data_IF_067510542042
#
_entry.id   IF_067510542042
#
_cell.length_a   1.000
_cell.length_b   1.000
_cell.length_c   1.000
_cell.angle_alpha   90.00
_cell.angle_beta   90.00
_cell.angle_gamma   90.00
#
_symmetry.space_group_name_H-M   'P 1'
#
loop_
_entity.id
_entity.type
_entity.pdbx_description
1 polymer ?
#
# COMPACT_ATOMS: atom_id res chain seq x y z
N UNK A 1 -6.44 -12.35 4.45
CA UNK A 1 -7.12 -11.41 4.77
C UNK A 1 -7.15 -9.97 4.18
N UNK A 2 -8.09 -9.53 4.03
CA UNK A 2 -7.73 -8.20 3.00
C UNK A 2 -8.06 -6.95 5.01
N UNK A 3 -7.37 -5.87 4.76
CA UNK A 3 -7.30 -5.23 5.67
C UNK A 3 -7.07 -3.84 4.81
N UNK A 4 -8.20 -2.31 6.24
CA UNK A 4 -7.85 -1.43 5.43
C UNK A 4 -7.71 -0.08 6.26
N UNK A 5 -6.73 0.64 6.72
CA UNK A 5 -6.59 1.28 7.28
C UNK A 5 -7.30 2.70 6.77
N UNK A 6 -8.46 3.66 7.18
CA UNK A 6 -8.73 4.83 6.77
C UNK A 6 -7.99 5.99 6.71
N UNK A 7 -7.38 5.61 8.64
CA UNK A 7 -6.16 7.42 8.69
C UNK A 7 -5.20 7.20 8.33
N UNK A 8 -4.44 6.36 7.63
CA UNK A 8 -3.12 5.98 6.85
C UNK A 8 -3.30 5.82 5.19
N UNK A 9 -4.78 5.79 4.98
CA UNK A 9 -4.74 5.53 3.59
C UNK A 9 -4.57 3.87 2.84
N UNK A 10 -3.83 3.20 3.89
CA UNK A 10 -3.33 1.51 3.62
C UNK A 10 -3.96 0.53 3.35
N UNK A 11 -3.84 -0.09 2.38
CA UNK A 11 -5.01 -1.20 1.99
C UNK A 11 -3.62 -2.31 1.52
N UNK A 12 -4.12 -3.30 2.63
CA UNK A 12 -3.10 -4.36 2.83
C UNK A 12 -3.83 -6.02 2.84
N UNK A 13 -3.36 -6.78 1.89
CA UNK A 13 -3.28 -8.58 1.80
C UNK A 13 -2.65 -9.11 2.69
N UNK A 14 -3.01 -9.96 3.10
CA UNK A 14 -2.11 -10.85 3.89
C UNK A 14 -2.67 -12.60 4.06
N UNK A 15 -1.51 -13.39 3.56
CA UNK A 15 -2.15 -14.86 4.05
C UNK A 15 -2.21 -15.31 5.35
N UNK A 16 -3.23 -15.67 5.58
CA UNK A 16 -3.61 -15.68 7.50
C UNK A 16 -3.84 -17.15 7.98
N UNK A 17 -3.41 -18.33 7.05
CA UNK A 17 -3.51 -19.62 7.02
C UNK A 17 -5.06 -19.57 7.95
N UNK A 18 -5.32 -20.63 9.11
CA UNK A 18 -6.39 -21.02 9.60
C UNK A 18 -6.79 -19.73 10.71
N UNK A 19 -6.33 -19.38 11.32
CA UNK A 19 -6.96 -18.26 11.92
C UNK A 19 -7.47 -17.18 11.15
N UNK A 20 -8.02 -15.98 12.12
CA UNK A 20 -8.93 -14.67 11.67
C UNK A 20 -8.78 -13.43 12.28
N UNK A 21 -8.14 -12.47 11.87
CA UNK A 21 -7.97 -11.47 12.69
C UNK A 21 -9.28 -10.05 12.79
N UNK A 22 -8.90 -9.53 14.06
CA UNK A 22 -10.24 -8.38 14.11
C UNK A 22 -9.10 -7.11 14.72
N UNK A 23 -10.21 -6.03 14.47
CA UNK A 23 -9.63 -4.72 15.02
C UNK A 23 -9.76 -4.53 16.40
N UNK A 24 -8.16 -4.01 16.55
CA UNK A 24 -8.02 -4.05 18.07
C UNK A 24 -8.77 -2.36 18.88
N UNK A 25 -9.10 -1.50 18.13
CA UNK A 25 -9.17 -0.73 18.16
C UNK A 25 -8.33 0.02 18.80
N UNK A 26 -6.31 -0.49 18.56
CA UNK A 26 -5.41 0.58 18.80
C UNK A 26 -5.00 0.63 17.68
N UNK A 27 -4.18 1.53 18.00
CA UNK A 27 -2.81 2.36 16.67
C UNK A 27 -1.79 2.63 16.96
N UNK A 28 -0.80 2.43 16.17
CA UNK A 28 0.32 2.76 16.18
C UNK A 28 0.81 4.08 14.52
N UNK A 29 0.98 5.04 15.03
CA UNK A 29 1.09 6.23 13.90
C UNK A 29 0.01 6.43 13.28
N UNK A 30 -1.11 6.62 14.07
CA UNK A 30 -2.27 6.45 13.14
C UNK A 30 -3.24 4.98 12.43
N UNK A 31 -1.69 4.25 11.99
CA UNK A 31 -2.16 3.12 11.84
C UNK A 31 -2.60 1.89 12.17
N UNK A 32 -3.54 1.15 11.89
CA UNK A 32 -4.50 0.04 12.78
C UNK A 32 -3.48 -1.11 12.98
N UNK A 33 -3.79 -1.26 14.26
CA UNK A 33 -3.54 -2.20 14.74
C UNK A 33 -4.31 -3.64 15.25
N UNK A 34 -4.09 -4.82 14.14
CA UNK A 34 -4.73 -6.46 14.24
C UNK A 34 -4.49 -6.99 15.49
N UNK A 35 -5.70 -7.94 15.78
CA UNK A 35 -5.12 -9.06 16.43
C UNK A 35 -5.26 -10.27 16.30
N UNK A 36 -4.92 -11.17 15.91
CA UNK A 36 -5.31 -12.20 15.80
C UNK A 36 -6.13 -13.17 16.96
N UNK A 37 -7.46 -14.34 16.27
CA UNK A 37 -8.11 -15.02 17.38
C UNK A 37 -7.48 -16.23 17.93
N UNK A 38 -6.08 -17.03 17.14
CA UNK A 38 -5.66 -17.52 18.01
C UNK A 38 -4.94 -17.87 18.78
N UNK A 39 -3.81 -16.85 18.65
CA UNK A 39 -2.69 -16.46 19.68
C UNK A 39 -2.93 -15.01 20.55
N UNK A 40 -3.90 -14.30 19.98
CA UNK A 40 -4.48 -12.71 20.61
C UNK A 40 -3.28 -11.96 20.36
N UNK A 41 -2.17 -12.03 19.72
CA UNK A 41 -0.94 -11.42 19.19
C UNK A 41 -1.59 -10.33 18.44
N UNK A 42 -0.94 -8.80 18.42
CA UNK A 42 -0.97 -7.59 17.83
C UNK A 42 -0.04 -7.34 17.20
N UNK A 43 -0.91 -7.23 15.53
CA UNK A 43 -0.18 -7.10 14.34
C UNK A 43 -0.30 -5.89 13.72
N UNK A 44 0.32 -4.21 14.06
CA UNK A 44 0.62 -3.37 13.22
C UNK A 44 0.44 -3.97 11.88
N UNK A 45 -0.82 -2.93 10.98
CA UNK A 45 -0.71 -3.19 9.51
C UNK A 45 0.34 -3.31 9.09
N UNK A 46 0.85 -1.65 8.76
CA UNK A 46 1.70 -1.57 8.13
C UNK A 46 2.95 -2.34 8.34
N UNK A 47 3.33 -2.91 9.20
CA UNK A 47 4.86 -3.40 9.58
C UNK A 47 4.59 -5.22 9.43
N UNK A 48 2.91 -6.01 9.32
CA UNK A 48 2.56 -7.14 8.99
C UNK A 48 4.20 -8.48 9.82
N UNK A 49 4.23 -7.50 11.01
CA UNK A 49 4.87 -8.21 12.10
C UNK A 49 4.04 -8.41 13.28
N UNK A 50 4.35 -9.47 13.69
CA UNK A 50 3.61 -9.65 15.31
C UNK A 50 4.14 -8.72 16.17
N UNK A 51 3.55 -8.07 17.11
CA UNK A 51 3.73 -7.60 18.62
C UNK A 51 3.35 -8.71 19.56
N UNK A 52 4.63 -9.75 20.09
CA UNK A 52 3.84 -10.63 21.45
C UNK A 52 3.13 -10.07 22.37
N UNK A 53 2.10 -10.69 22.80
CA UNK A 53 1.38 -10.21 24.08
C UNK A 53 1.66 -10.26 25.41
N UNK A 54 1.41 -10.02 26.36
CA UNK A 54 1.87 -10.83 28.03
C UNK A 54 1.35 -12.28 28.06
N UNK A 55 0.43 -12.32 27.88
CA UNK A 55 -0.08 -13.48 27.51
C UNK A 55 0.32 -14.64 26.38
N UNK A 56 1.29 -14.33 25.19
CA UNK A 56 1.53 -15.17 24.55
C UNK A 56 2.79 -15.96 25.03
N UNK A 57 3.26 -17.28 25.28
CA UNK A 57 4.14 -17.90 25.81
C UNK A 57 5.61 -17.86 24.90
N UNK A 58 4.99 -17.77 23.80
CA UNK A 58 6.38 -17.68 22.66
C UNK A 58 6.52 -16.14 22.19
N UNK A 59 7.83 -15.82 22.88
CA UNK A 59 8.34 -14.10 22.60
C UNK A 59 8.36 -14.20 21.13
N UNK A 60 8.79 -15.46 20.23
CA UNK A 60 9.15 -15.00 18.55
C UNK A 60 8.10 -13.61 18.24
N UNK A 61 8.57 -12.80 17.24
CA UNK A 61 7.90 -12.80 16.76
C UNK A 61 8.17 -13.22 15.15
N UNK A 62 6.77 -13.29 14.76
CA UNK A 62 6.20 -13.46 13.22
C UNK A 62 5.81 -12.68 12.36
N UNK A 63 6.31 -12.99 10.95
CA UNK A 63 5.46 -12.02 9.78
C UNK A 63 4.98 -12.87 9.07
N UNK A 64 3.89 -11.84 8.55
CA UNK A 64 2.94 -12.41 7.80
C UNK A 64 3.19 -12.03 6.13
N UNK A 65 2.61 -12.92 5.60
CA UNK A 65 3.29 -13.05 4.02
C UNK A 65 2.10 -12.09 3.19
N UNK A 66 2.90 -11.49 2.28
CA UNK A 66 1.96 -9.91 2.27
C UNK A 66 1.13 -9.99 0.82
N UNK A 67 0.23 -9.96 -0.24
CA UNK A 67 0.15 -9.89 -1.19
C UNK A 67 -0.73 -8.79 -1.18
N UNK A 68 -0.14 -8.26 -2.56
CA UNK A 68 -0.62 -6.48 -3.31
C UNK A 68 -2.09 -6.32 -3.03
N UNK A 69 -2.70 -5.12 -2.57
CA UNK A 69 -3.84 -5.06 -2.89
C UNK A 69 -3.90 -3.44 -3.85
N UNK A 70 -4.54 -3.11 -5.00
CA UNK A 70 -4.52 -2.36 -5.83
C UNK A 70 -5.99 -1.36 -5.63
N UNK A 71 -5.19 -0.48 -5.39
CA UNK A 71 -5.78 1.00 -4.93
C UNK A 71 -6.52 1.90 -6.75
N UNK A 72 -7.72 1.41 -6.89
CA UNK A 72 -8.18 2.14 -8.13
C UNK A 72 -10.01 2.15 -8.18
N UNK A 73 -10.22 2.73 -9.52
CA UNK A 73 -11.76 2.68 -9.56
C UNK A 73 -12.54 1.36 -9.92
N UNK A 74 -13.90 1.12 -9.62
CA UNK A 74 -14.35 0.33 -10.11
C UNK A 74 -14.74 0.03 -11.61
N UNK A 75 -14.69 0.99 -11.87
CA UNK A 75 -14.60 1.28 -13.67
C UNK A 75 -13.43 0.76 -13.94
N UNK A 76 -12.31 1.42 -13.60
CA UNK A 76 -11.19 0.69 -14.29
C UNK A 76 -10.95 -0.97 -13.82
N UNK A 77 -11.01 -0.92 -12.55
CA UNK A 77 -10.98 -2.24 -12.32
C UNK A 77 -11.67 -3.45 -13.17
N UNK A 78 -13.33 -3.39 -13.51
CA UNK A 78 -13.90 -3.66 -14.51
C UNK A 78 -13.67 -4.05 -15.81
N UNK A 79 -12.72 -2.78 -16.27
CA UNK A 79 -12.45 -2.80 -17.58
C UNK A 79 -11.30 -3.69 -17.64
N UNK A 80 -10.24 -4.35 -16.77
CA UNK A 80 -9.13 -4.74 -16.60
C UNK A 80 -9.71 -6.17 -16.71
N UNK A 81 -10.31 -6.39 -15.78
CA UNK A 81 -11.15 -7.90 -14.41
C UNK A 81 -12.60 -7.80 -14.92
N UNK A 82 -13.33 -8.09 -16.51
CA UNK A 82 -14.65 -7.93 -16.20
C UNK A 82 -15.36 -9.49 -15.47
N UNK A 83 -15.03 -10.45 -14.68
CA UNK A 83 -14.50 -11.45 -14.48
C UNK A 83 -15.00 -11.38 -12.67
N UNK A 84 -14.73 -10.30 -12.26
CA UNK A 84 -14.46 -9.97 -10.93
C UNK A 84 -15.36 -10.00 -10.22
N UNK A 85 -15.61 -10.59 -9.19
CA UNK A 85 -16.62 -10.56 -7.86
C UNK A 85 -16.63 -9.62 -6.79
N UNK A 86 -17.17 -9.15 -7.04
CA UNK A 86 -17.68 -8.16 -5.77
C UNK A 86 -18.39 -8.65 -4.02
N UNK A 87 -17.36 -7.83 -2.77
CA UNK A 87 -18.29 -8.39 -2.45
C UNK A 87 -19.08 -7.95 -1.73
N UNK A 88 -20.24 -8.66 -0.96
CA UNK A 88 -22.09 -8.37 -1.18
C UNK A 88 -21.59 -7.57 0.08
N UNK A 89 -22.74 -6.69 0.03
CA UNK A 89 -23.24 -6.23 1.71
C UNK A 89 -24.28 -6.99 2.40
N UNK A 90 -24.69 -8.06 2.11
CA UNK A 90 -25.03 -8.99 3.05
C UNK A 90 -23.78 -10.04 3.56
N UNK A 91 -23.59 -9.49 4.51
CA UNK A 91 -22.48 -10.06 5.51
C UNK A 91 -22.63 -10.95 6.64
N UNK A 92 -23.68 -10.46 7.12
CA UNK A 92 -24.84 -11.48 8.37
C UNK A 92 -24.56 -10.32 9.22
N UNK A 93 -24.16 -8.88 9.20
CA UNK A 93 -23.96 -8.21 9.74
C UNK A 93 -25.24 -6.98 9.55
N UNK A 94 -26.06 -6.16 10.81
CA UNK A 94 -26.40 -4.90 10.34
C UNK A 94 -25.80 -3.34 10.52
N UNK A 95 -25.12 -3.66 9.38
CA UNK A 95 -24.20 -2.25 9.08
C UNK A 95 -24.45 -1.79 7.87
N UNK A 96 -24.07 -0.21 8.50
CA UNK A 96 -24.22 0.96 7.10
C UNK A 96 -23.18 0.77 5.97
N UNK A 97 -23.16 -0.06 5.00
CA UNK A 97 -22.10 0.05 3.98
C UNK A 97 -21.76 1.32 3.01
N UNK A 98 -22.86 1.88 2.97
CA UNK A 98 -23.05 3.16 2.16
C UNK A 98 -22.47 4.15 2.23
N UNK A 99 -21.97 4.34 3.22
CA UNK A 99 -21.67 5.61 3.85
C UNK A 99 -19.83 5.55 4.73
N UNK A 100 -19.16 5.88 3.94
CA UNK A 100 -17.83 6.28 4.74
C UNK A 100 -17.66 7.27 5.90
N UNK A 101 -17.31 7.10 6.97
CA UNK A 101 -17.47 8.56 7.78
C UNK A 101 -16.50 9.33 8.01
N UNK A 102 -15.58 8.78 6.93
CA UNK A 102 -14.27 9.84 6.97
C UNK A 102 -14.31 10.74 5.79
N UNK A 103 -15.37 10.72 4.82
CA UNK A 103 -15.58 10.97 3.39
C UNK A 103 -15.61 10.53 2.29
N UNK A 104 -14.71 11.15 1.09
CA UNK A 104 -14.49 10.07 -0.01
C UNK A 104 -13.37 10.03 -0.73
N UNK A 105 -13.06 9.17 -1.90
CA UNK A 105 -11.70 9.50 -2.25
C UNK A 105 -11.62 10.14 -3.27
N UNK A 106 -12.92 9.47 -4.26
CA UNK A 106 -12.92 10.07 -5.73
C UNK A 106 -14.13 10.94 -5.77
N UNK A 107 -14.27 12.23 -5.95
CA UNK A 107 -13.09 13.11 -5.54
C UNK A 107 -12.67 12.84 -4.02
N UNK A 108 -11.69 13.32 -3.52
CA UNK A 108 -11.14 12.91 -1.99
C UNK A 108 -12.04 14.86 -1.49
N UNK A 109 -12.23 14.20 -0.35
CA UNK A 109 -13.20 15.33 0.31
C UNK A 109 -13.38 14.71 2.17
N UNK A 110 -13.28 15.35 2.71
CA UNK A 110 -13.07 15.29 4.35
C UNK A 110 -11.81 15.03 4.37
N UNK A 111 -11.73 13.84 5.56
CA UNK A 111 -10.48 13.41 5.84
C UNK A 111 -9.51 13.00 5.10
N UNK A 112 -9.96 12.44 3.56
CA UNK A 112 -9.40 12.18 2.66
C UNK A 112 -8.59 13.37 1.95
N UNK A 113 -9.02 14.69 2.29
CA UNK A 113 -8.74 15.78 1.36
C UNK A 113 -7.05 15.95 2.01
N UNK A 114 -6.42 16.62 0.76
CA UNK A 114 -4.68 16.88 0.95
C UNK A 114 -4.26 17.55 2.39
N UNK A 115 -4.92 18.56 1.77
CA UNK A 115 -4.90 19.92 3.47
C UNK A 115 -5.25 19.48 4.40
N UNK A 116 -5.99 18.01 4.76
CA UNK A 116 -6.59 17.90 6.07
C UNK A 116 -5.56 17.08 6.57
N UNK A 117 -5.67 17.67 7.89
CA UNK A 117 -4.33 17.13 8.89
C UNK A 117 -4.70 15.52 9.53
N UNK A 118 -3.25 14.46 9.68
CA UNK A 118 -3.88 13.91 10.83
C UNK A 118 -4.55 13.80 11.41
N UNK A 119 -5.29 12.44 11.72
CA UNK A 119 -6.56 12.56 13.22
C UNK A 119 -5.33 12.48 14.37
N UNK A 120 -4.43 12.09 14.43
CA UNK A 120 -3.70 12.19 15.14
C UNK A 120 -1.86 12.66 15.30
N UNK A 121 -1.53 13.22 16.19
CA UNK A 121 -0.09 13.26 15.76
C UNK A 121 0.79 11.92 15.05
N UNK A 122 1.68 12.76 14.47
CA UNK A 122 2.99 11.65 13.78
C UNK A 122 3.93 11.18 14.45
N UNK A 123 4.30 10.05 14.30
CA UNK A 123 5.59 9.61 15.15
C UNK A 123 6.84 10.70 14.86
N UNK A 124 6.91 10.52 13.50
CA UNK A 124 8.40 11.86 12.93
C UNK A 124 7.02 12.22 11.82
N UNK A 125 8.14 13.77 12.13
CA UNK A 125 7.26 15.34 10.80
C UNK A 125 8.18 15.16 9.88
N UNK A 126 8.05 14.85 9.05
CA UNK A 126 9.21 15.17 7.36
C UNK A 126 8.31 15.63 6.58
N UNK A 127 8.60 16.96 6.37
CA UNK A 127 8.28 17.72 5.35
C UNK A 127 8.11 18.12 4.00
N UNK A 128 8.76 16.91 3.34
CA UNK A 128 9.59 16.38 2.28
C UNK A 128 8.26 16.47 1.32
N UNK A 129 6.82 16.03 1.54
CA UNK A 129 6.20 15.84 0.70
C UNK A 129 4.63 16.64 2.16
N UNK A 130 3.20 16.90 1.61
CA UNK A 130 2.38 17.45 2.37
C UNK A 130 1.91 15.48 3.13
N UNK A 131 1.59 15.95 4.24
CA UNK A 131 1.27 14.69 5.18
C UNK A 131 0.05 13.90 4.36
N UNK A 132 -0.51 13.80 3.54
CA UNK A 132 -1.55 13.51 3.04
C UNK A 132 -1.29 12.96 1.33
N UNK A 133 -0.07 13.38 1.21
CA UNK A 133 0.19 12.84 -0.06
C UNK A 133 0.42 11.47 -0.17
N UNK A 134 -0.63 11.19 -1.59
CA UNK A 134 -0.14 9.47 -1.56
C UNK A 134 0.99 9.01 -2.22
N UNK A 135 1.64 7.99 -1.57
CA UNK A 135 2.59 7.71 -2.10
C UNK A 135 2.81 6.21 -2.59
N UNK A 136 3.26 5.41 -3.05
CA UNK A 136 4.03 4.35 -3.42
C UNK A 136 4.93 3.33 -2.63
N UNK A 137 4.67 2.51 -2.09
CA UNK A 137 6.09 2.64 -1.09
C UNK A 137 6.58 1.05 -0.77
N UNK A 138 7.61 0.59 -1.25
CA UNK A 138 8.30 -0.62 -1.00
C UNK A 138 9.21 -0.87 0.25
N UNK A 139 9.40 -1.85 0.48
CA UNK A 139 9.87 -1.79 2.00
C UNK A 139 10.54 -3.48 1.69
N UNK A 140 11.96 -3.78 2.38
CA UNK A 140 13.17 -4.99 2.41
C UNK A 140 13.36 -4.72 3.90
N UNK A 141 13.88 -6.01 4.14
CA UNK A 141 14.95 -5.65 5.15
C UNK A 141 16.13 -4.96 5.31
N UNK A 142 16.68 -4.31 4.06
CA UNK A 142 17.64 -3.74 3.89
C UNK A 142 17.48 -2.22 3.95
N UNK A 143 15.74 -1.88 3.78
CA UNK A 143 15.29 -0.55 3.69
C UNK A 143 14.29 -0.41 3.35
N UNK A 144 13.89 1.02 2.52
CA UNK A 144 12.61 1.50 2.18
C UNK A 144 12.61 2.50 1.51
N UNK A 145 11.66 2.15 -0.07
CA UNK A 145 12.00 3.71 -0.87
C UNK A 145 10.07 3.90 -1.30
N UNK A 146 9.69 5.13 -1.44
CA UNK A 146 8.62 5.31 -1.76
C UNK A 146 8.31 6.85 -2.88
N UNK A 147 7.70 6.67 -3.78
CA UNK A 147 7.50 7.63 -5.26
C UNK A 147 6.08 8.57 -5.01
N UNK A 148 5.54 9.68 -5.21
CA UNK A 148 5.54 10.36 -4.83
C UNK A 148 4.40 9.84 -5.93
N UNK A 149 2.96 9.55 -6.07
CA UNK A 149 1.90 9.16 -6.88
C UNK A 149 1.40 10.11 -7.74
N UNK A 150 1.77 11.27 -7.43
CA UNK A 150 1.28 12.28 -8.38
C UNK A 150 2.39 12.46 -9.33
N UNK A 151 3.38 12.68 -9.02
CA UNK A 151 4.80 12.32 -9.49
C UNK A 151 5.13 11.55 -10.65
N UNK A 152 4.69 10.30 -9.86
CA UNK A 152 4.65 8.77 -10.90
C UNK A 152 3.98 8.87 -12.21
N UNK A 153 2.09 9.68 -11.75
CA UNK A 153 0.98 9.30 -12.62
C UNK A 153 1.66 10.57 -13.64
N UNK A 154 2.29 11.94 -13.22
CA UNK A 154 2.96 12.58 -14.36
C UNK A 154 3.97 12.31 -15.10
N UNK A 155 5.22 11.26 -14.76
CA UNK A 155 6.31 11.16 -15.23
C UNK A 155 6.15 9.60 -15.96
N UNK A 156 5.30 9.24 -15.73
CA UNK A 156 4.85 7.63 -15.82
C UNK A 156 5.83 6.67 -15.07
N UNK A 157 7.30 6.88 -15.24
CA UNK A 157 8.66 6.17 -14.68
C UNK A 157 9.10 7.01 -13.98
N UNK A 158 9.64 7.02 -12.65
CA UNK A 158 10.51 7.06 -11.56
C UNK A 158 12.05 6.39 -11.23
N UNK A 159 12.74 6.78 -11.16
CA UNK A 159 14.41 6.36 -10.98
C UNK A 159 14.40 6.47 -9.10
N UNK A 160 14.63 5.54 -8.31
CA UNK A 160 15.19 6.15 -7.14
C UNK A 160 16.22 4.87 -6.54
N UNK A 161 16.21 4.52 -5.40
CA UNK A 161 17.12 3.93 -4.39
C UNK A 161 16.23 3.56 -3.34
N UNK A 162 17.12 1.98 -3.22
CA UNK A 162 16.53 1.03 -2.08
C UNK A 162 17.82 0.85 -1.22
N UNK A 163 18.06 1.09 -0.16
CA UNK A 163 19.45 0.94 0.44
C UNK A 163 20.75 0.61 -0.67
N UNK A 164 20.69 2.13 -1.21
CA UNK A 164 22.18 1.18 -2.53
C UNK A 164 22.16 0.60 -3.37
N UNK A 165 20.57 0.32 -3.74
CA UNK A 165 20.43 -0.37 -5.19
C UNK A 165 19.28 0.39 -6.04
N UNK A 166 19.69 0.13 -6.97
CA UNK A 166 18.60 1.29 -7.99
C UNK A 166 17.21 0.30 -8.06
N UNK A 167 16.37 1.18 -7.67
CA UNK A 167 15.19 0.86 -8.38
C UNK A 167 14.16 1.63 -9.20
N UNK A 168 12.83 1.29 -9.91
CA UNK A 168 12.34 1.91 -10.92
C UNK A 168 10.76 1.95 -10.59
N UNK A 169 9.80 2.81 -10.58
CA UNK A 169 8.48 2.91 -10.20
C UNK A 169 7.80 3.08 -11.86
N UNK A 170 6.95 2.40 -12.44
CA UNK A 170 6.15 2.16 -13.31
C UNK A 170 4.52 2.54 -13.27
N UNK A 171 4.05 3.55 -13.91
CA UNK A 171 2.98 3.86 -13.54
C UNK A 171 1.85 3.24 -14.27
N UNK A 172 0.94 2.41 -13.97
CA UNK A 172 -0.21 1.97 -14.93
C UNK A 172 -1.70 2.97 -15.26
N UNK A 173 -1.03 3.15 -16.03
CA UNK A 173 -2.85 4.06 -16.64
C UNK A 173 -4.16 3.63 -16.70
N UNK A 174 -4.00 1.89 -16.29
CA UNK A 174 -5.30 1.20 -17.14
C UNK A 174 -5.98 0.96 -15.52
N UNK A 175 -4.99 0.67 -14.46
CA UNK A 175 -5.44 0.69 -13.22
C UNK A 175 -5.42 2.11 -11.79
N UNK A 176 -4.38 2.95 -13.06
CA UNK A 176 -4.25 4.26 -12.22
C UNK A 176 -3.20 3.67 -10.92
N UNK A 177 -2.38 3.23 -10.72
CA UNK A 177 -1.52 1.91 -9.76
C UNK A 177 -0.05 2.35 -10.20
N UNK A 178 0.95 2.39 -9.27
CA UNK A 178 2.27 2.04 -9.16
C UNK A 178 2.59 0.67 -9.32
N UNK A 179 3.78 0.38 -9.53
CA UNK A 179 4.74 -0.79 -9.26
C UNK A 179 6.08 -0.72 -9.30
N UNK A 180 6.59 -1.32 -8.16
CA UNK A 180 8.08 -1.00 -7.61
C UNK A 180 9.11 -2.24 -8.35
N UNK A 181 9.68 -2.03 -9.12
CA UNK A 181 10.91 -3.17 -9.67
C UNK A 181 12.55 -3.11 -9.19
N UNK A 182 13.34 -3.65 -8.59
CA UNK A 182 14.55 -3.58 -8.48
C UNK A 182 15.24 -3.46 -9.76
N UNK A 183 16.00 -2.85 -10.04
CA UNK A 183 16.89 -2.17 -11.27
C UNK A 183 18.82 -2.62 -10.83
N UNK A 184 19.21 -3.51 -10.49
CA UNK A 184 20.42 -3.32 -10.02
C UNK A 184 21.34 -3.45 -11.28
N UNK A 185 20.71 -3.72 -12.60
CA UNK A 185 21.83 -3.67 -13.80
C UNK A 185 21.67 -1.60 -13.99
N UNK A 186 20.92 -0.97 -13.70
CA UNK A 186 20.62 0.33 -13.95
C UNK A 186 20.33 0.46 -15.35
N UNK A 187 19.38 -0.05 -15.67
CA UNK A 187 18.52 -0.10 -17.01
C UNK A 187 18.14 0.98 -17.46
N UNK A 188 17.96 1.83 -18.00
CA UNK A 188 17.42 2.72 -18.82
C UNK A 188 16.20 2.50 -19.27
N UNK A 189 15.23 2.46 -18.78
CA UNK A 189 13.77 2.33 -19.00
C UNK A 189 13.10 4.08 -19.52
N UNK A 190 12.27 3.71 -20.84
CA UNK A 190 11.46 4.80 -21.45
C UNK A 190 9.77 4.29 -21.44
N UNK A 191 8.57 5.40 -21.39
CA UNK A 191 7.33 5.17 -21.75
C UNK A 191 6.94 5.60 -22.89
N UNK A 192 6.90 4.60 -23.46
CA UNK A 192 6.01 5.41 -25.00
C UNK A 192 5.02 4.38 -25.34
N UNK A 193 3.40 5.02 -25.75
CA UNK A 193 2.16 4.15 -26.07
C UNK A 193 1.66 3.30 -24.93
N UNK A 194 1.62 3.86 -23.62
CA UNK A 194 1.16 2.94 -22.99
C UNK A 194 1.88 1.57 -22.27
N UNK A 195 2.83 1.72 -22.84
CA UNK A 195 3.80 0.64 -22.78
C UNK A 195 5.32 0.89 -21.98
N UNK A 196 6.16 0.51 -21.27
CA UNK A 196 7.87 0.73 -20.89
C UNK A 196 8.58 0.06 -22.13
N UNK A 197 9.39 0.76 -22.52
CA UNK A 197 10.62 0.03 -23.25
C UNK A 197 11.79 0.13 -22.45
N UNK A 198 12.71 -0.67 -22.80
CA UNK A 198 14.30 -1.12 -22.56
C UNK A 198 15.03 -0.22 -23.34
N UNK A 199 16.50 -0.02 -23.12
CA UNK A 199 17.64 0.39 -24.00
C UNK A 199 17.52 -0.91 -25.56
N UNK A 200 17.48 -1.86 -25.29
CA UNK A 200 17.35 -3.02 -26.22
C UNK A 200 16.08 -2.59 -27.18
N UNK A 201 15.05 -2.48 -26.81
CA UNK A 201 13.91 -2.38 -27.92
C UNK A 201 13.08 -2.93 -27.07
N UNK A 202 12.90 -3.91 -25.85
CA UNK A 202 12.44 -4.49 -25.44
C UNK A 202 10.63 -3.82 -24.76
N UNK A 203 9.81 -4.17 -24.77
CA UNK A 203 8.68 -3.60 -24.59
C UNK A 203 7.75 -4.60 -23.50
N UNK A 204 7.17 -3.65 -22.65
CA UNK A 204 6.36 -4.24 -21.56
C UNK A 204 5.62 -4.11 -20.86
N UNK A 205 4.52 -4.65 -20.40
CA UNK A 205 2.96 -3.62 -19.39
C UNK A 205 4.28 -2.73 -17.91
N UNK A 206 3.98 -1.93 -17.56
CA UNK A 206 4.12 -0.93 -16.01
C UNK A 206 3.65 -2.19 -15.19
N UNK A 207 3.10 -2.95 -15.41
CA UNK A 207 3.15 -4.31 -13.90
C UNK A 207 3.94 -5.78 -14.19
N UNK A 208 4.71 -5.54 -15.45
CA UNK A 208 5.69 -6.88 -15.80
C UNK A 208 6.92 -6.42 -16.61
N UNK A 209 7.97 -5.78 -15.73
CA UNK A 209 9.33 -4.83 -16.32
C UNK A 209 9.88 -6.46 -16.08
N UNK A 210 11.21 -6.32 -16.93
CA UNK A 210 12.13 -7.80 -16.67
C UNK A 210 13.19 -8.11 -15.98
N UNK A 211 12.46 -7.41 -14.74
CA UNK A 211 13.41 -7.06 -13.51
C UNK A 211 12.32 -7.55 -12.20
N UNK A 212 12.79 -8.05 -11.27
CA UNK A 212 12.34 -8.52 -9.87
C UNK A 212 11.37 -7.25 -9.57
N UNK A 213 10.29 -7.61 -9.70
CA UNK A 213 8.70 -6.84 -8.92
C UNK A 213 8.62 -7.04 -7.26
N UNK A 214 9.01 -5.65 -6.87
CA UNK A 214 9.06 -5.63 -5.32
C UNK A 214 7.62 -5.21 -4.75
N UNK A 215 7.06 -5.97 -3.55
CA UNK A 215 6.07 -6.11 -2.42
C UNK A 215 5.97 -4.30 -2.72
N UNK A 216 4.82 -3.84 -3.06
CA UNK A 216 4.88 -1.71 -2.79
C UNK A 216 3.17 -2.15 -2.40
N UNK A 217 2.79 -1.05 -1.54
CA UNK A 217 1.80 -0.52 -0.77
C UNK A 217 1.29 1.16 -1.09
N UNK A 218 0.24 1.84 -1.20
CA UNK A 218 -0.48 2.79 -1.16
C UNK A 218 -0.19 3.07 0.22
N UNK A 219 -0.21 4.13 0.69
CA UNK A 219 -0.08 4.92 1.94
C UNK A 219 -0.17 6.87 1.80
N UNK A 220 -0.35 7.46 3.05
CA UNK A 220 -0.08 8.58 3.11
C UNK A 220 1.47 9.23 3.52
N UNK A 221 1.63 10.15 3.06
CA UNK A 221 3.27 10.22 3.64
C UNK A 221 3.11 10.42 5.03
N UNK A 222 2.60 10.85 5.69
CA UNK A 222 2.62 11.27 6.99
C UNK A 222 3.17 9.80 7.93
N UNK A 223 1.80 8.64 7.56
CA UNK A 223 2.42 7.58 7.92
C UNK A 223 3.62 6.73 7.40
N UNK A 224 3.72 6.58 6.01
CA UNK A 224 4.89 6.26 5.62
C UNK A 224 6.08 6.85 5.93
N UNK A 225 6.54 7.70 6.00
CA UNK A 225 7.52 8.92 6.73
C UNK A 225 7.99 8.15 8.40
N UNK A 226 6.61 7.62 9.07
CA UNK A 226 6.58 7.42 10.29
C UNK A 226 6.88 5.86 10.95
N UNK A 227 7.07 5.51 10.02
CA UNK A 227 7.56 4.10 9.79
C UNK A 227 8.70 3.48 9.16
N UNK A 228 9.60 4.68 8.07
CA UNK A 228 10.29 4.11 7.40
C UNK A 228 10.97 5.66 7.24
#
# INVERSE_FOLDING_TARGET
SVTYCPLTGTAMGFERGDTTFGVSGRLVNNNLIMYDRGTEAWWPQVLATSIPGPWNEDPGTESLSEFRLVWTTWGKWTDKHPDTRVLSFDTGFAKSYTRDPYGTYNPRDGYYDADASPMFPALNEDDRLEPKRVVIGTRTAEGAAAFDMSALRSAKLLEGDLAGSPVVAAYDPELDTGYVFRNPEDRRFDYRDGAVVDGTGGTYAPSALPTERLYAFDAMWFAWSGFY
#
